data_IF_637964010970
#
_entry.id   IF_637964010970
#
_cell.length_a   1.000
_cell.length_b   1.000
_cell.length_c   1.000
_cell.angle_alpha   90.00
_cell.angle_beta   90.00
_cell.angle_gamma   90.00
#
_symmetry.space_group_name_H-M   'P 1'
#
loop_
_entity.id
_entity.type
_entity.pdbx_description
1 polymer ?
#
# COMPACT_ATOMS: atom_id res chain seq x y z
N UNK A 1 -12.61 0.75 -18.10
CA UNK A 1 -11.46 -0.04 -17.10
C UNK A 1 -10.84 1.25 -16.06
N UNK A 2 -11.12 1.36 -15.14
CA UNK A 2 -10.35 2.57 -13.66
C UNK A 2 -9.42 1.92 -12.67
N UNK A 3 -8.29 2.14 -12.79
CA UNK A 3 -6.95 1.67 -11.83
C UNK A 3 -7.71 2.13 -10.32
N UNK A 4 -7.48 1.77 -9.29
CA UNK A 4 -8.26 1.24 -7.64
C UNK A 4 -7.08 1.71 -7.21
N UNK A 5 -5.68 1.79 -7.68
CA UNK A 5 -5.14 2.23 -6.35
C UNK A 5 -4.65 3.53 -6.77
N UNK A 6 -5.55 4.47 -5.99
CA UNK A 6 -5.33 5.89 -5.10
C UNK A 6 -3.92 6.44 -5.49
N UNK A 7 -3.57 7.47 -5.53
CA UNK A 7 -2.63 8.14 -5.53
C UNK A 7 -2.36 8.69 -4.42
N UNK A 8 -1.27 8.70 -3.54
CA UNK A 8 -1.19 9.64 -2.23
C UNK A 8 -1.09 10.70 -2.43
N UNK A 9 -1.83 11.82 -2.96
CA UNK A 9 -2.51 13.25 -3.13
C UNK A 9 -2.26 13.53 -1.92
N UNK A 10 -2.88 15.09 -1.64
CA UNK A 10 -2.94 15.48 0.01
C UNK A 10 -4.53 15.52 -0.54
N UNK A 11 -5.08 15.69 -1.69
CA UNK A 11 -6.97 15.62 -1.95
C UNK A 11 -6.88 14.13 -1.29
N UNK A 12 -6.44 13.09 -1.60
CA UNK A 12 -6.81 11.91 -1.28
C UNK A 12 -6.48 11.31 -0.07
N UNK A 13 -5.17 12.28 0.22
CA UNK A 13 -5.18 11.90 2.08
C UNK A 13 -5.88 12.39 2.84
N UNK A 14 -6.47 13.68 2.67
CA UNK A 14 -8.01 14.35 3.29
C UNK A 14 -9.21 13.48 3.38
N UNK A 15 -9.23 13.10 2.10
CA UNK A 15 -10.13 12.28 1.86
C UNK A 15 -10.45 10.95 2.80
N UNK A 16 -9.25 9.81 2.95
CA UNK A 16 -8.89 9.12 2.93
C UNK A 16 -8.99 8.90 4.49
N UNK A 17 -8.50 10.11 5.31
CA UNK A 17 -8.61 10.23 6.99
C UNK A 17 -10.23 11.24 7.14
N UNK A 18 -10.78 11.51 6.42
CA UNK A 18 -12.32 11.82 6.77
C UNK A 18 -13.09 10.72 6.35
N UNK A 19 -13.00 9.67 6.17
CA UNK A 19 -14.05 8.87 5.68
C UNK A 19 -12.98 7.43 6.60
N UNK A 20 -11.86 7.18 7.41
CA UNK A 20 -11.18 6.64 7.90
C UNK A 20 -11.18 4.99 7.46
N UNK A 21 -10.57 5.46 5.94
CA UNK A 21 -10.82 4.48 4.73
C UNK A 21 -9.97 3.59 5.26
N UNK A 22 -8.65 3.56 6.24
CA UNK A 22 -8.19 2.22 6.43
C UNK A 22 -8.31 1.86 7.91
N UNK A 23 -9.04 2.48 8.63
CA UNK A 23 -9.68 2.48 10.47
C UNK A 23 -8.47 3.03 10.87
N UNK A 24 -6.98 3.44 10.52
CA UNK A 24 -5.97 3.99 11.13
C UNK A 24 -6.06 5.16 11.57
N UNK A 25 -7.09 6.02 11.85
CA UNK A 25 -6.85 7.20 11.95
C UNK A 25 -6.75 7.37 13.63
N UNK A 26 -6.84 6.54 14.74
CA UNK A 26 -6.73 6.05 16.13
C UNK A 26 -5.04 6.13 15.77
N UNK A 27 -4.38 5.72 15.16
CA UNK A 27 -2.51 4.77 14.76
C UNK A 27 -2.02 6.27 14.55
N UNK A 28 -3.19 7.29 13.98
CA UNK A 28 -2.27 8.08 13.12
C UNK A 28 -1.97 9.30 14.40
N UNK A 29 -3.25 9.19 15.13
CA UNK A 29 -3.16 10.04 16.38
C UNK A 29 -1.86 9.67 17.66
N UNK A 30 -2.29 8.26 18.16
CA UNK A 30 -1.53 8.05 18.66
C UNK A 30 0.38 8.30 18.46
N UNK A 31 0.82 8.14 16.70
CA UNK A 31 2.03 8.47 16.75
C UNK A 31 2.24 9.96 16.77
N UNK A 32 1.10 10.65 16.57
CA UNK A 32 1.24 12.35 16.53
C UNK A 32 1.36 12.77 17.84
N UNK A 33 0.39 12.22 19.32
CA UNK A 33 1.19 12.03 20.33
C UNK A 33 2.32 11.66 20.65
N UNK A 34 2.88 10.74 20.26
CA UNK A 34 4.11 9.94 20.60
C UNK A 34 5.66 11.29 20.46
N UNK A 35 5.12 11.72 19.55
CA UNK A 35 5.68 12.80 18.68
C UNK A 35 5.46 14.00 19.29
N UNK A 36 4.50 14.47 20.16
CA UNK A 36 5.01 15.65 21.32
C UNK A 36 5.28 15.34 22.49
N UNK A 37 4.99 14.36 22.96
CA UNK A 37 6.13 13.76 23.90
C UNK A 37 7.03 13.05 24.29
N UNK A 38 7.64 12.53 23.39
CA UNK A 38 9.08 12.49 22.92
C UNK A 38 10.13 13.54 23.27
N UNK A 39 10.92 12.99 24.04
CA UNK A 39 11.94 13.88 24.55
C UNK A 39 13.39 13.71 23.83
N UNK A 40 14.05 14.35 23.42
CA UNK A 40 15.37 14.35 22.89
C UNK A 40 14.89 13.92 21.34
N UNK A 41 15.89 13.77 20.45
CA UNK A 41 16.20 13.25 18.86
C UNK A 41 15.95 11.67 18.38
N UNK A 42 15.44 11.36 17.86
CA UNK A 42 14.84 9.85 17.52
C UNK A 42 15.03 9.41 16.46
N UNK A 43 14.99 8.32 16.02
CA UNK A 43 14.82 7.80 14.76
C UNK A 43 14.28 6.58 15.07
N UNK A 44 12.72 6.90 14.19
CA UNK A 44 11.75 5.82 14.54
C UNK A 44 11.69 4.54 13.05
N UNK A 45 11.64 3.65 12.95
CA UNK A 45 10.79 2.94 11.77
C UNK A 45 9.67 2.32 11.87
N UNK A 46 8.82 2.90 11.21
CA UNK A 46 7.39 2.47 10.62
C UNK A 46 7.37 0.89 10.08
N UNK A 47 7.48 0.01 10.69
CA UNK A 47 7.44 -1.72 9.90
C UNK A 47 6.18 -2.23 9.49
N UNK A 48 6.08 -2.01 8.25
CA UNK A 48 4.88 -2.86 7.29
C UNK A 48 5.52 -3.29 6.29
N UNK A 49 4.23 -4.72 5.71
CA UNK A 49 4.72 -5.05 4.53
C UNK A 49 4.42 -4.54 3.09
N UNK A 50 4.95 -4.63 1.85
CA UNK A 50 4.45 -4.00 0.88
C UNK A 50 3.06 -4.02 0.57
N UNK A 51 2.23 -3.03 0.11
CA UNK A 51 1.38 -2.68 0.16
C UNK A 51 0.51 -2.74 0.90
N UNK A 52 0.84 -2.42 2.21
CA UNK A 52 0.05 -2.48 3.40
C UNK A 52 -0.23 -0.89 3.29
N UNK A 53 0.28 0.10 2.86
CA UNK A 53 -0.44 1.21 3.02
C UNK A 53 0.50 2.53 3.80
N UNK A 54 1.80 2.04 3.83
CA UNK A 54 2.40 3.01 4.71
C UNK A 54 2.99 4.08 4.38
N UNK A 55 2.90 4.51 2.67
CA UNK A 55 3.48 5.91 2.33
C UNK A 55 1.57 6.86 2.86
N UNK A 56 1.06 5.77 2.35
CA UNK A 56 -0.51 6.91 3.24
C UNK A 56 -0.54 7.00 4.74
N UNK A 57 -0.22 6.49 5.38
CA UNK A 57 -0.28 6.36 6.71
C UNK A 57 0.95 7.46 7.17
N UNK A 58 2.15 7.81 6.68
CA UNK A 58 3.42 9.07 6.98
C UNK A 58 2.73 9.72 6.58
N UNK A 59 1.97 10.05 5.41
CA UNK A 59 1.67 10.99 4.75
C UNK A 59 0.32 11.71 5.45
N UNK A 60 -0.28 11.17 5.91
CA UNK A 60 -1.39 11.33 6.84
C UNK A 60 -0.81 12.38 7.84
N UNK A 61 0.27 11.44 8.99
CA UNK A 61 0.83 11.81 9.94
C UNK A 61 1.42 13.47 9.33
N UNK A 62 2.20 13.50 8.26
CA UNK A 62 2.74 14.38 8.09
C UNK A 62 1.45 15.29 7.54
N UNK A 63 0.58 15.49 6.91
CA UNK A 63 -0.75 16.30 6.71
C UNK A 63 -1.16 16.98 7.77
N UNK A 64 -1.87 16.12 8.70
CA UNK A 64 -2.14 16.97 9.94
C UNK A 64 -1.19 17.50 10.99
N UNK A 65 0.49 16.45 10.83
CA UNK A 65 1.03 18.47 11.80
C UNK A 65 1.04 19.52 10.73
N UNK A 66 1.49 19.58 9.67
CA UNK A 66 1.36 21.00 8.22
C UNK A 66 0.25 21.68 8.67
N UNK A 67 -1.33 20.69 9.22
CA UNK A 67 -2.62 21.28 9.20
C UNK A 67 -2.39 22.26 10.93
N UNK A 68 -1.73 21.53 11.60
CA UNK A 68 -1.46 22.44 13.15
C UNK A 68 -0.74 23.24 13.51
N UNK A 69 0.66 23.35 12.04
CA UNK A 69 1.48 24.71 12.29
C UNK A 69 0.82 25.51 11.25
N UNK A 70 -0.12 25.42 10.89
CA UNK A 70 -0.75 26.77 9.84
C UNK A 70 -0.90 27.80 10.29
N UNK A 71 -0.78 28.64 9.86
CA UNK A 71 -0.99 30.01 10.62
C UNK A 71 -2.34 30.97 10.00
N UNK A 72 -2.89 29.56 8.82
CA UNK A 72 -4.21 30.15 8.21
C UNK A 72 -5.46 29.35 9.07
N UNK A 73 -6.40 30.20 9.97
CA UNK A 73 -7.24 29.41 10.64
C UNK A 73 -8.35 28.88 10.16
N UNK A 74 -8.11 28.95 8.65
CA UNK A 74 -8.85 28.25 7.72
C UNK A 74 -8.65 26.73 7.74
N UNK A 75 -7.10 26.25 7.98
CA UNK A 75 -6.68 24.84 7.55
C UNK A 75 -6.56 24.36 9.14
N UNK A 76 -6.52 25.00 10.12
CA UNK A 76 -6.81 24.33 11.37
C UNK A 76 -7.96 24.21 11.98
N UNK A 77 -9.11 25.17 11.21
CA UNK A 77 -10.09 24.82 11.29
C UNK A 77 -10.60 23.56 9.92
N UNK A 78 -10.12 23.08 9.19
CA UNK A 78 -10.57 22.32 7.78
C UNK A 78 -9.73 20.54 9.41
N UNK A 79 -9.12 20.60 10.34
CA UNK A 79 -9.21 19.26 10.78
C UNK A 79 -10.45 19.06 12.08
N UNK A 80 -10.70 20.15 12.26
CA UNK A 80 -12.01 20.70 13.14
C UNK A 80 -13.13 20.27 12.66
N UNK A 81 -13.67 21.01 11.27
CA UNK A 81 -14.68 21.23 10.71
C UNK A 81 -14.78 19.51 9.78
N UNK A 82 -13.94 18.73 9.84
CA UNK A 82 -14.15 17.47 9.22
C UNK A 82 -14.00 15.95 10.36
N UNK A 83 -14.02 16.77 11.67
CA UNK A 83 -14.34 16.13 12.77
C UNK A 83 -13.23 14.45 12.66
N UNK A 84 -12.10 15.06 12.14
CA UNK A 84 -10.71 13.66 11.95
C UNK A 84 -10.39 13.49 13.12
N UNK A 85 -10.20 14.73 14.12
CA UNK A 85 -10.18 14.17 15.71
C UNK A 85 -11.31 14.57 16.70
N UNK A 86 -11.50 14.33 17.89
CA UNK A 86 -12.06 15.19 18.91
C UNK A 86 -11.26 16.00 19.57
N UNK A 87 -11.80 17.21 20.24
CA UNK A 87 -10.98 18.61 20.32
C UNK A 87 -10.04 18.03 21.59
N UNK A 88 -10.64 17.27 22.42
CA UNK A 88 -9.49 16.79 23.37
C UNK A 88 -8.01 15.91 22.80
N UNK A 89 -8.47 15.40 21.90
CA UNK A 89 -7.49 14.62 21.06
C UNK A 89 -6.15 15.79 20.43
N UNK A 90 -7.04 16.49 19.73
CA UNK A 90 -6.24 17.96 19.03
C UNK A 90 -5.69 18.85 20.31
N UNK A 91 -6.24 18.78 21.21
CA UNK A 91 -5.59 19.66 22.17
C UNK A 91 -4.64 19.04 22.74
N UNK A 92 -3.76 17.80 22.98
CA UNK A 92 -3.09 16.82 23.44
C UNK A 92 -2.29 16.94 22.34
N UNK A 93 -2.50 16.91 20.93
CA UNK A 93 -1.29 17.06 19.77
C UNK A 93 -1.18 18.73 19.48
N UNK A 94 -1.48 19.23 19.92
CA UNK A 94 -1.58 20.60 19.53
C UNK A 94 -0.14 21.72 20.38
N UNK A 95 0.26 20.85 21.08
CA UNK A 95 1.06 21.07 22.42
C UNK A 95 2.44 21.86 21.98
N UNK A 96 3.05 21.46 21.30
CA UNK A 96 4.26 21.95 19.89
C UNK A 96 3.89 22.06 18.91
N UNK A 97 4.89 22.96 18.53
CA UNK A 97 5.23 23.53 16.79
C UNK A 97 5.59 22.44 16.17
N UNK A 98 5.50 21.92 14.80
CA UNK A 98 6.05 21.24 14.51
C UNK A 98 6.66 21.47 12.69
N UNK A 99 7.71 21.38 11.86
CA UNK A 99 8.23 21.25 11.04
C UNK A 99 8.50 19.99 10.41
N UNK A 100 7.84 19.89 8.75
CA UNK A 100 7.99 18.80 8.33
C UNK A 100 8.28 18.51 7.13
N UNK A 101 9.33 17.69 6.73
CA UNK A 101 9.95 17.30 5.63
C UNK A 101 9.60 15.52 4.94
N UNK A 102 9.26 15.92 3.69
CA UNK A 102 9.37 14.62 3.14
C UNK A 102 10.34 13.94 2.30
N UNK A 103 10.96 12.71 2.32
CA UNK A 103 11.69 12.51 1.46
C UNK A 103 11.49 11.10 1.00
N UNK A 104 11.26 10.71 -0.42
CA UNK A 104 10.70 9.82 -1.09
C UNK A 104 12.17 9.08 -1.38
N UNK A 105 12.90 8.18 -0.81
CA UNK A 105 14.03 7.66 -1.04
C UNK A 105 14.70 7.09 -2.42
N UNK A 106 13.34 6.16 -2.53
CA UNK A 106 13.43 5.54 -4.05
C UNK A 106 13.11 6.70 -5.65
N UNK A 107 12.70 7.75 -5.47
CA UNK A 107 12.46 8.73 -6.14
C UNK A 107 13.91 9.51 -6.28
N UNK A 108 14.92 9.43 -5.48
CA UNK A 108 15.77 10.07 -5.67
C UNK A 108 17.46 9.13 -5.90
N UNK A 109 17.06 8.37 -6.02
CA UNK A 109 17.71 6.68 -5.71
C UNK A 109 18.91 6.57 -7.03
N UNK A 110 18.76 7.36 -8.05
CA UNK A 110 20.06 7.46 -9.24
C UNK A 110 20.91 9.04 -8.91
N UNK A 111 20.45 9.63 -7.46
CA UNK A 111 21.62 10.91 -7.27
C UNK A 111 22.85 10.21 -6.67
N UNK A 112 23.87 11.08 -6.33
CA UNK A 112 24.68 10.81 -6.31
C UNK A 112 25.24 10.71 -4.55
N UNK A 113 24.32 11.47 -3.91
CA UNK A 113 24.21 11.25 -2.31
C UNK A 113 23.16 12.07 -2.10
N UNK A 114 22.89 11.22 -0.67
CA UNK A 114 21.59 11.61 -0.17
C UNK A 114 20.78 12.70 0.53
N UNK A 115 22.26 13.08 1.03
CA UNK A 115 22.38 14.37 1.12
C UNK A 115 21.44 15.64 0.52
N UNK A 116 22.05 15.34 -1.18
CA UNK A 116 22.10 16.42 -1.94
C UNK A 116 20.39 16.45 -2.00
N UNK A 117 19.24 15.44 -2.04
CA UNK A 117 18.26 15.22 -2.06
C UNK A 117 17.29 15.81 -0.77
N UNK A 118 18.00 15.47 0.06
CA UNK A 118 17.38 15.67 1.50
C UNK A 118 17.04 17.54 1.46
N UNK A 119 18.70 18.22 1.02
CA UNK A 119 18.60 19.67 1.38
C UNK A 119 17.41 19.87 0.18
N UNK A 120 17.49 19.12 -1.17
CA UNK A 120 16.50 19.68 -2.08
C UNK A 120 15.21 19.67 -1.31
N UNK A 121 14.61 18.63 -0.77
CA UNK A 121 13.28 18.52 0.13
C UNK A 121 13.04 19.73 1.13
N UNK A 122 14.13 19.92 2.01
CA UNK A 122 14.30 20.95 2.66
C UNK A 122 13.90 22.44 2.11
N UNK A 123 14.74 23.01 0.94
CA UNK A 123 14.68 23.86 0.19
C UNK A 123 13.27 24.34 -0.54
N UNK A 124 12.60 22.75 -0.78
CA UNK A 124 11.46 22.82 -1.15
C UNK A 124 9.91 22.57 -0.33
N UNK A 125 10.22 22.99 0.93
CA UNK A 125 9.27 22.84 1.77
C UNK A 125 8.13 23.65 2.11
N UNK A 126 6.82 23.24 2.47
CA UNK A 126 5.66 24.31 2.36
C UNK A 126 5.96 25.40 3.33
N UNK A 127 7.06 25.72 4.07
CA UNK A 127 7.10 26.73 4.89
C UNK A 127 8.60 27.15 4.87
N UNK A 128 9.47 26.63 3.43
CA UNK A 128 10.28 27.46 2.89
C UNK A 128 9.96 28.71 2.29
N UNK A 129 8.60 29.28 2.01
CA UNK A 129 8.67 30.41 1.45
C UNK A 129 8.37 31.59 2.64
N UNK A 130 8.53 31.09 4.04
CA UNK A 130 8.24 31.78 5.30
C UNK A 130 9.43 32.68 5.19
N UNK A 131 9.08 34.23 5.18
CA UNK A 131 10.30 35.32 5.12
C UNK A 131 10.85 35.52 5.87
N UNK A 132 10.63 35.01 7.26
CA UNK A 132 11.63 34.61 8.54
C UNK A 132 12.53 33.39 8.57
N UNK A 133 12.18 32.38 7.44
CA UNK A 133 13.26 31.11 7.76
C UNK A 133 13.75 31.29 6.17
N UNK A 134 13.95 32.25 5.60
CA UNK A 134 14.79 32.39 4.39
C UNK A 134 16.14 32.50 4.29
N UNK A 135 16.51 32.81 5.34
CA UNK A 135 18.58 33.43 5.77
C UNK A 135 18.75 32.01 6.19
N UNK A 136 17.96 31.15 7.14
CA UNK A 136 18.03 29.79 7.58
C UNK A 136 18.28 29.19 6.77
N UNK A 137 17.22 28.45 5.50
CA UNK A 137 17.37 27.78 4.35
C UNK A 137 18.70 27.78 3.68
N UNK A 138 18.75 29.20 3.33
CA UNK A 138 20.16 29.34 2.88
C UNK A 138 21.51 29.19 2.97
N UNK A 139 21.45 29.48 4.73
CA UNK A 139 22.59 29.04 5.34
C UNK A 139 22.76 28.03 5.57
N UNK A 140 21.78 26.82 5.64
CA UNK A 140 21.60 25.56 5.74
C UNK A 140 21.92 24.84 4.20
N UNK A 141 21.30 25.36 3.25
CA UNK A 141 21.63 24.83 1.94
C UNK A 141 23.43 25.14 1.08
N UNK A 142 23.70 26.51 1.75
CA UNK A 142 25.06 26.89 1.42
C UNK A 142 26.15 25.74 2.47
N UNK A 143 26.16 25.32 3.18
CA UNK A 143 26.88 24.90 4.12
C UNK A 143 26.87 23.18 3.81
N UNK A 144 25.54 22.65 3.30
CA UNK A 144 25.38 21.51 3.16
C UNK A 144 25.66 21.27 1.61
N UNK A 145 26.12 22.40 0.85
CA UNK A 145 26.73 22.25 -0.69
C UNK A 145 28.06 22.13 0.01
N UNK A 146 28.53 22.73 0.40
CA UNK A 146 30.31 22.85 0.70
C UNK A 146 30.48 21.16 1.11
N UNK A 147 29.47 20.97 2.23
CA UNK A 147 29.77 19.49 3.17
C UNK A 147 29.80 17.91 1.64
N UNK A 148 28.94 18.34 0.76
CA UNK A 148 28.60 17.42 -0.04
C UNK A 148 29.55 17.68 -1.57
N UNK A 149 30.53 19.13 -1.53
CA UNK A 149 31.89 18.90 -2.04
C UNK A 149 32.87 18.24 -2.01
N UNK A 150 32.68 18.07 -0.52
CA UNK A 150 33.84 17.42 0.22
C UNK A 150 33.87 16.05 0.66
N UNK A 151 32.67 15.89 0.74
CA UNK A 151 32.37 13.99 1.11
C UNK A 151 32.14 13.54 -0.54
N UNK A 152 31.89 13.97 -1.73
CA UNK A 152 31.62 13.60 -3.05
C UNK A 152 32.08 14.60 -3.91
N UNK A 153 33.49 14.42 -4.18
CA UNK A 153 34.32 15.10 -5.11
C UNK A 153 34.45 15.38 -6.42
N UNK A 154 33.25 14.40 -7.06
CA UNK A 154 33.57 13.47 -8.39
C UNK A 154 32.38 13.98 -9.65
N UNK A 155 31.05 15.26 -8.96
CA UNK A 155 30.22 15.41 -9.98
C UNK A 155 30.11 17.00 -9.74
N UNK A 156 30.38 17.88 -10.18
CA UNK A 156 29.79 19.51 -10.53
C UNK A 156 28.45 19.74 -10.74
N UNK A 157 27.63 19.52 -11.83
CA UNK A 157 26.44 19.90 -11.85
C UNK A 157 25.31 19.89 -11.27
N UNK A 158 25.53 18.40 -10.78
CA UNK A 158 24.17 18.50 -9.31
C UNK A 158 24.46 19.28 -8.67
N UNK A 159 25.24 19.83 -8.06
CA UNK A 159 25.73 20.79 -6.97
C UNK A 159 25.27 22.35 -7.49
N UNK A 160 25.31 22.47 -8.95
CA UNK A 160 24.87 24.25 -9.19
C UNK A 160 23.12 23.82 -9.23
N UNK A 161 22.42 23.23 -10.04
CA UNK A 161 21.26 23.00 -9.58
C UNK A 161 20.55 23.26 -8.08
N UNK A 162 21.02 22.59 -6.89
CA UNK A 162 20.72 23.05 -5.66
C UNK A 162 21.03 24.54 -5.79
N UNK A 163 22.58 25.31 -5.64
CA UNK A 163 22.57 26.57 -5.60
C UNK A 163 21.32 27.70 -6.45
N UNK A 164 21.33 26.96 -7.55
CA UNK A 164 20.00 27.79 -8.19
C UNK A 164 18.60 27.98 -7.53
N UNK A 165 18.17 26.84 -6.70
CA UNK A 165 16.93 26.48 -6.03
C UNK A 165 17.02 27.76 -5.08
N UNK A 166 18.05 27.72 -4.27
CA UNK A 166 18.52 29.19 -3.33
C UNK A 166 18.68 30.42 -3.43
N UNK A 167 18.41 30.65 -4.87
CA UNK A 167 18.85 31.81 -5.01
C UNK A 167 20.12 32.92 -5.02
N UNK A 168 21.02 32.46 -5.32
CA UNK A 168 22.71 33.13 -6.09
C UNK A 168 23.20 33.51 -4.76
N UNK A 169 24.53 32.67 -4.51
CA UNK A 169 25.61 33.07 -4.12
C UNK A 169 26.20 31.97 -2.49
N UNK A 170 26.26 30.69 -3.37
CA UNK A 170 27.80 29.78 -2.57
C UNK A 170 28.66 30.52 -2.51
N UNK A 171 29.02 31.00 -1.33
CA UNK A 171 30.99 31.62 -1.48
C UNK A 171 31.50 30.49 -1.46
N UNK A 172 32.04 29.75 -2.81
CA UNK A 172 33.50 29.19 -2.84
C UNK A 172 34.43 29.22 -2.02
N UNK A 173 34.18 28.48 -0.96
CA UNK A 173 35.44 28.56 0.17
C UNK A 173 36.52 27.73 -0.27
N UNK A 174 37.71 28.11 -0.65
CA UNK A 174 38.58 27.94 -1.36
C UNK A 174 40.24 27.07 -0.54
N UNK A 175 39.61 26.83 0.64
CA UNK A 175 40.65 26.51 1.91
C UNK A 175 40.36 24.64 1.40
N UNK A 176 41.36 23.92 2.32
CA UNK A 176 41.31 23.04 2.61
C UNK A 176 39.94 22.87 4.44
N UNK A 177 39.00 22.85 3.83
CA UNK A 177 38.08 23.21 5.17
C UNK A 177 38.23 21.65 5.61
N UNK A 178 38.04 22.13 6.98
CA UNK A 178 38.09 20.83 8.31
C UNK A 178 36.37 20.09 7.97
N UNK A 179 36.37 19.04 7.57
CA UNK A 179 35.43 18.16 7.80
C UNK A 179 34.43 18.03 8.75
N UNK A 180 35.23 17.97 9.97
CA UNK A 180 34.41 17.85 11.20
C UNK A 180 33.65 19.35 11.75
N UNK A 181 34.68 20.29 10.77
CA UNK A 181 34.29 21.40 10.86
C UNK A 181 32.94 21.75 10.45
N UNK A 182 32.83 21.48 8.87
CA UNK A 182 31.57 21.23 7.99
C UNK A 182 30.66 20.88 8.99
N UNK A 183 30.71 19.33 9.63
CA UNK A 183 29.66 18.41 9.31
C UNK A 183 29.23 19.53 11.07
N UNK A 184 30.28 19.86 11.82
CA UNK A 184 29.35 20.67 12.82
C UNK A 184 28.53 21.76 12.40
N UNK A 185 28.90 22.78 11.37
CA UNK A 185 28.40 24.08 10.71
C UNK A 185 27.08 23.62 10.30
N UNK A 186 26.95 22.50 9.69
CA UNK A 186 25.45 21.62 8.94
C UNK A 186 24.87 21.30 10.61
N UNK A 187 25.42 20.67 11.35
CA UNK A 187 24.88 20.48 12.71
C UNK A 187 24.40 21.54 13.06
N UNK A 188 24.48 22.81 13.50
CA UNK A 188 24.18 24.01 13.78
C UNK A 188 23.03 24.19 13.32
N UNK A 189 23.11 24.24 11.56
CA UNK A 189 22.13 24.75 10.93
C UNK A 189 21.21 23.96 11.05
N UNK A 190 21.45 22.77 11.42
CA UNK A 190 19.45 22.15 11.10
C UNK A 190 19.12 22.21 12.38
N UNK A 191 19.88 22.21 13.04
CA UNK A 191 19.43 22.76 14.60
C UNK A 191 18.12 24.36 14.53
N UNK A 192 18.89 25.20 13.72
CA UNK A 192 18.33 26.48 13.45
C UNK A 192 16.89 26.02 12.63
N UNK A 193 17.04 24.77 11.72
CA UNK A 193 15.66 24.53 10.92
C UNK A 193 14.38 23.82 12.02
N UNK A 194 14.87 23.85 13.21
CA UNK A 194 13.32 22.84 14.23
C UNK A 194 12.87 24.41 14.41
N UNK A 195 11.68 24.22 14.95
CA UNK A 195 10.86 25.53 15.31
C UNK A 195 10.98 25.76 16.79
N UNK A 196 10.98 27.05 17.12
CA UNK A 196 11.26 27.14 18.63
C UNK A 196 10.34 26.16 19.42
N UNK A 197 10.92 25.87 20.50
CA UNK A 197 10.13 24.81 21.64
C UNK A 197 9.50 23.46 21.20
N UNK A 198 9.98 23.46 19.71
CA UNK A 198 9.16 22.43 18.80
C UNK A 198 10.22 21.56 18.17
N UNK A 199 9.94 20.76 16.83
CA UNK A 199 10.75 19.45 16.34
C UNK A 199 10.47 19.60 14.97
N UNK A 200 11.32 19.47 14.02
CA UNK A 200 11.86 18.87 13.13
C UNK A 200 11.40 17.76 12.71
N UNK A 201 10.53 16.96 11.93
CA UNK A 201 9.95 16.01 11.26
C UNK A 201 10.28 15.51 10.41
N UNK A 202 11.56 14.50 9.71
CA UNK A 202 12.09 14.27 8.84
C UNK A 202 11.65 12.65 8.16
N UNK A 203 10.17 12.76 7.12
CA UNK A 203 9.67 10.99 7.36
C UNK A 203 10.48 11.06 5.95
N UNK A 204 11.26 9.98 6.09
CA UNK A 204 11.68 9.04 4.92
C UNK A 204 11.21 7.95 4.70
N UNK A 205 10.70 8.08 3.76
CA UNK A 205 9.89 6.67 2.68
C UNK A 205 10.58 5.63 1.47
N UNK A 206 10.12 4.59 1.15
CA UNK A 206 10.52 3.96 -0.10
C UNK A 206 11.92 3.74 0.10
N UNK A 207 12.58 3.72 1.41
CA UNK A 207 14.30 3.24 1.03
C UNK A 207 14.08 1.37 1.11
N UNK A 208 13.39 1.30 1.25
CA UNK A 208 13.28 -0.54 0.87
C UNK A 208 12.97 -1.35 -0.33
N UNK A 209 13.10 0.06 -1.26
CA UNK A 209 12.67 -0.24 -2.68
C UNK A 209 14.15 0.60 -3.37
N UNK A 210 15.09 1.09 -2.71
CA UNK A 210 16.10 1.44 -3.10
C UNK A 210 17.08 0.72 -3.61
N UNK A 211 17.88 0.93 -4.74
CA UNK A 211 19.23 0.07 -5.05
C UNK A 211 19.89 0.01 -3.82
N UNK A 212 20.61 -1.28 -3.56
CA UNK A 212 21.22 -1.64 -2.47
C UNK A 212 22.25 -0.37 -1.97
N UNK A 213 23.43 0.06 -2.76
CA UNK A 213 24.01 0.76 -2.53
C UNK A 213 23.78 2.07 -2.11
N UNK A 214 22.63 2.45 -2.99
CA UNK A 214 21.57 3.55 -2.46
C UNK A 214 21.70 3.77 -1.25
N UNK A 215 20.67 2.25 -0.69
CA UNK A 215 19.73 2.24 0.51
C UNK A 215 21.01 2.47 1.51
N UNK A 216 21.98 1.69 1.77
CA UNK A 216 23.09 1.68 2.51
C UNK A 216 23.41 3.15 2.60
N UNK A 217 23.69 3.80 1.60
CA UNK A 217 24.11 4.72 1.68
C UNK A 217 23.29 5.77 2.65
N UNK A 218 22.10 5.86 2.59
CA UNK A 218 21.27 6.96 3.23
C UNK A 218 21.23 6.81 4.22
N UNK A 219 21.06 5.20 5.05
CA UNK A 219 21.78 5.01 6.45
C UNK A 219 23.03 5.42 6.57
N UNK A 220 23.73 5.39 5.91
CA UNK A 220 25.05 5.95 6.59
C UNK A 220 25.37 7.34 6.88
N UNK A 221 24.99 8.15 5.51
CA UNK A 221 24.86 9.76 5.59
C UNK A 221 23.96 10.68 6.52
N UNK A 222 22.46 9.38 6.84
CA UNK A 222 21.65 10.21 7.51
C UNK A 222 21.62 9.74 9.04
N UNK A 223 22.48 8.98 9.59
CA UNK A 223 22.77 8.37 11.12
C UNK A 223 23.33 9.47 11.68
N UNK A 224 24.52 10.53 10.70
CA UNK A 224 25.22 11.34 11.73
C UNK A 224 24.10 12.73 12.05
N UNK A 225 23.24 12.74 11.42
CA UNK A 225 22.17 13.94 11.95
C UNK A 225 21.06 12.87 12.92
N UNK A 226 20.68 11.76 13.22
CA UNK A 226 19.78 11.44 14.15
C UNK A 226 20.38 11.91 16.05
N UNK A 227 21.08 12.43 16.02
CA UNK A 227 21.80 13.13 17.90
C UNK A 227 21.13 14.40 17.62
N UNK A 228 21.16 15.10 16.11
CA UNK A 228 20.59 16.61 15.94
C UNK A 228 19.26 16.96 16.95
N UNK A 229 19.58 18.24 18.27
CA UNK A 229 18.13 18.09 18.79
C UNK A 229 17.21 18.79 18.11
N UNK A 230 15.94 18.21 18.38
CA UNK A 230 14.92 18.80 17.61
C UNK A 230 14.44 18.29 16.38
N UNK A 231 15.42 16.91 16.32
CA UNK A 231 15.09 16.20 14.91
C UNK A 231 14.45 15.24 15.32
N UNK A 232 13.77 14.49 14.16
CA UNK A 232 12.78 13.32 14.57
C UNK A 232 13.14 12.42 13.24
N UNK A 233 13.83 11.58 12.87
CA UNK A 233 13.60 10.95 11.82
C UNK A 233 12.85 9.65 11.82
N UNK A 234 11.71 9.61 10.78
CA UNK A 234 10.66 8.43 10.57
C UNK A 234 10.49 7.57 9.78
N UNK A 235 11.10 7.02 9.23
CA UNK A 235 11.22 5.65 8.30
C UNK A 235 10.35 4.64 8.19
N UNK A 236 9.51 5.20 6.84
CA UNK A 236 8.31 4.27 6.45
C UNK A 236 9.20 2.88 5.68
N UNK A 237 9.27 1.69 6.13
CA UNK A 237 10.15 0.64 5.36
C UNK A 237 9.55 -0.61 6.11
N UNK A 238 9.67 -1.64 4.74
CA UNK A 238 9.48 -3.21 5.45
C UNK A 238 10.82 -3.19 5.51
N UNK A 239 11.14 -3.48 7.27
CA UNK A 239 12.31 -4.23 7.46
C UNK A 239 13.44 -5.64 7.11
N UNK A 240 12.08 -6.58 6.67
CA UNK A 240 12.59 -8.04 6.20
C UNK A 240 13.46 -7.81 4.62
N UNK A 241 12.80 -6.59 3.82
CA UNK A 241 13.09 -6.21 2.53
C UNK A 241 14.08 -5.07 2.64
N UNK A 242 14.70 -4.63 3.32
CA UNK A 242 15.46 -3.66 3.84
C UNK A 242 16.71 -4.61 4.62
N UNK A 243 16.15 -5.79 5.47
CA UNK A 243 17.55 -6.80 5.88
C UNK A 243 17.82 -7.48 4.45
N UNK A 244 17.17 -7.53 3.35
CA UNK A 244 17.45 -8.70 2.02
C UNK A 244 18.82 -7.48 1.42
N UNK A 245 18.35 -6.32 1.48
CA UNK A 245 19.12 -5.54 1.18
C UNK A 245 20.53 -4.98 1.21
N UNK A 246 20.71 -4.92 2.79
CA UNK A 246 21.49 -4.70 4.05
C UNK A 246 22.57 -6.28 3.40
N UNK A 247 22.01 -7.96 3.48
CA UNK A 247 22.51 -8.62 2.91
C UNK A 247 23.21 -9.08 1.87
N UNK A 248 22.19 -8.21 0.55
CA UNK A 248 22.99 -7.91 -0.26
C UNK A 248 24.78 -7.33 -0.91
N UNK A 249 24.10 -6.39 -0.17
CA UNK A 249 25.25 -5.35 -0.32
C UNK A 249 26.16 -6.02 0.62
N UNK A 250 26.32 -6.44 2.13
CA UNK A 250 27.44 -7.18 2.77
C UNK A 250 27.90 -8.44 2.16
N UNK A 251 27.16 -9.39 2.21
CA UNK A 251 27.40 -10.87 1.89
C UNK A 251 25.94 -11.69 2.54
N UNK A 252 25.32 -12.09 1.65
CA UNK A 252 24.47 -13.38 2.49
C UNK A 252 24.31 -13.58 3.95
N UNK A 253 24.99 -14.08 4.13
CA UNK A 253 26.07 -14.64 5.57
C UNK A 253 25.96 -13.54 6.74
N UNK A 254 25.84 -12.12 6.14
CA UNK A 254 26.04 -11.10 7.00
C UNK A 254 24.83 -10.93 8.07
N UNK A 255 24.54 -10.39 9.29
CA UNK A 255 23.37 -10.01 10.01
C UNK A 255 23.11 -8.50 9.79
N UNK A 256 21.81 -8.65 8.50
CA UNK A 256 20.89 -7.25 8.28
C UNK A 256 20.07 -6.96 9.61
N UNK A 257 19.84 -7.81 10.24
CA UNK A 257 18.34 -7.60 11.37
C UNK A 257 19.47 -6.44 12.28
N UNK A 258 20.33 -7.30 12.93
CA UNK A 258 21.50 -6.20 14.16
C UNK A 258 21.98 -5.26 13.75
N UNK A 259 22.24 -5.29 12.57
CA UNK A 259 23.02 -4.02 11.52
C UNK A 259 21.88 -2.95 11.47
N UNK A 260 21.12 -3.26 11.21
CA UNK A 260 19.66 -2.25 11.15
C UNK A 260 19.51 -1.44 13.12
N UNK A 261 19.46 -2.31 13.68
CA UNK A 261 19.53 -2.11 15.04
C UNK A 261 20.49 -1.09 15.77
N UNK A 262 21.08 -0.19 14.41
CA UNK A 262 22.00 1.02 14.94
C UNK A 262 21.81 2.03 14.62
N UNK A 263 20.79 1.90 13.68
CA UNK A 263 20.01 2.91 12.98
C UNK A 263 18.49 3.38 13.51
N UNK A 264 17.80 2.47 13.92
CA UNK A 264 16.65 2.82 14.75
C UNK A 264 16.53 2.78 16.43
N UNK A 265 16.15 3.68 16.90
CA UNK A 265 15.74 3.85 18.41
C UNK A 265 14.64 3.20 18.59
N UNK A 266 13.71 3.15 17.74
CA UNK A 266 12.57 2.37 18.24
C UNK A 266 11.70 2.05 16.72
N UNK A 267 11.14 0.63 17.02
CA UNK A 267 10.39 -0.32 15.52
C UNK A 267 9.08 -0.23 16.27
N UNK A 268 8.10 0.16 15.23
CA UNK A 268 6.69 0.77 15.52
C UNK A 268 6.24 -0.01 14.39
N UNK A 269 5.54 -1.24 14.52
CA UNK A 269 4.75 -2.57 13.32
C UNK A 269 3.45 -1.23 13.27
N UNK A 270 3.11 -1.36 11.58
CA UNK A 270 2.10 -0.79 11.22
C UNK A 270 0.76 -1.35 11.25
N UNK A 271 -0.05 -1.13 12.16
CA UNK A 271 -1.26 -2.29 12.27
C UNK A 271 -2.17 -2.35 11.10
N UNK A 272 -2.15 -3.55 10.83
CA UNK A 272 -3.01 -4.36 9.95
C UNK A 272 -4.70 -3.28 9.91
N UNK A 273 -4.71 -2.94 8.74
CA UNK A 273 -5.91 -2.04 8.31
C UNK A 273 -7.38 -2.61 8.14
N UNK A 274 -7.95 -2.30 9.21
CA UNK A 274 -9.40 -2.72 9.44
C UNK A 274 -10.13 -2.61 7.81
N UNK A 275 -10.34 -4.07 7.43
CA UNK A 275 -10.44 -4.55 6.17
C UNK A 275 -12.32 -4.07 6.03
N UNK A 276 -13.15 -4.21 7.15
CA UNK A 276 -14.65 -3.33 6.93
C UNK A 276 -14.69 -1.88 6.79
N UNK A 277 -13.90 -1.50 7.18
CA UNK A 277 -13.94 0.33 7.06
C UNK A 277 -13.27 0.14 5.48
N UNK A 278 -12.06 -0.70 5.12
CA UNK A 278 -11.69 -0.69 3.61
C UNK A 278 -12.54 -1.19 2.68
N UNK A 279 -13.40 -2.22 2.90
CA UNK A 279 -14.04 -2.86 1.94
C UNK A 279 -15.63 -2.02 1.43
N UNK A 280 -15.91 -1.47 2.86
CA UNK A 280 -17.04 -0.24 3.55
C UNK A 280 -16.55 0.74 2.23
N UNK A 281 -15.44 1.23 2.02
CA UNK A 281 -15.10 2.38 1.48
C UNK A 281 -14.66 2.54 0.53
N UNK A 282 -14.35 0.79 -0.11
CA UNK A 282 -14.84 0.34 -1.97
C UNK A 282 -15.64 -0.34 -2.48
N UNK A 283 -16.94 0.68 -1.59
CA UNK A 283 -18.19 -0.35 -1.71
C UNK A 283 -18.73 0.38 -3.56
N UNK A 284 -18.91 -0.70 -4.01
CA UNK A 284 -19.62 -0.79 -5.38
C UNK A 284 -18.10 -0.92 -6.64
N UNK A 285 -16.99 -0.99 -5.91
CA UNK A 285 -15.93 -1.57 -6.74
C UNK A 285 -15.76 -2.61 -7.15
N UNK A 286 -16.50 -3.63 -6.84
CA UNK A 286 -16.74 -5.10 -7.37
C UNK A 286 -17.95 -5.35 -7.59
N UNK A 287 -18.09 -5.06 -8.99
CA UNK A 287 -19.29 -4.77 -10.32
C UNK A 287 -19.66 -6.12 -10.40
N UNK A 288 -19.09 -7.18 -10.27
CA UNK A 288 -19.99 -8.84 -10.26
C UNK A 288 -21.20 -9.05 -9.46
N UNK A 289 -20.72 -8.14 -8.01
CA UNK A 289 -22.18 -8.70 -7.26
C UNK A 289 -23.58 -7.73 -7.91
N UNK A 290 -23.39 -6.47 -8.08
CA UNK A 290 -24.47 -5.96 -9.46
C UNK A 290 -24.64 -6.70 -10.27
N UNK A 291 -24.29 -7.70 -11.04
CA UNK A 291 -24.23 -8.33 -12.60
C UNK A 291 -24.99 -9.54 -11.56
N UNK A 292 -24.91 -10.09 -11.02
CA UNK A 292 -25.70 -11.32 -10.64
C UNK A 292 -26.81 -11.18 -9.46
N UNK A 293 -27.30 -9.26 -8.73
CA UNK A 293 -27.95 -9.42 -8.19
C UNK A 293 -29.47 -9.64 -8.71
N UNK A 294 -29.47 -9.86 -10.13
CA UNK A 294 -30.95 -10.69 -10.63
C UNK A 294 -31.10 -11.52 -10.32
N UNK A 295 -29.88 -12.64 -9.83
CA UNK A 295 -30.01 -13.87 -9.90
C UNK A 295 -29.82 -14.19 -8.43
N UNK A 296 -29.80 -13.85 -7.27
CA UNK A 296 -29.58 -13.79 -5.73
C UNK A 296 -29.53 -12.55 -5.41
N UNK A 297 -30.55 -12.62 -4.37
CA UNK A 297 -29.96 -10.64 -3.65
C UNK A 297 -29.36 -11.35 -2.00
N UNK A 298 -28.61 -12.06 -1.72
CA UNK A 298 -28.39 -12.85 -0.44
C UNK A 298 -26.94 -12.00 -0.42
N UNK A 299 -26.29 -11.44 -1.23
CA UNK A 299 -24.96 -10.35 -1.45
C UNK A 299 -23.71 -12.06 -1.39
N UNK A 300 -24.04 -13.27 -1.23
CA UNK A 300 -23.06 -14.37 -1.72
C UNK A 300 -20.95 -14.32 -2.36
N UNK A 301 -21.53 -13.52 -3.08
CA UNK A 301 -20.53 -12.69 -3.98
C UNK A 301 -19.46 -12.29 -3.12
N UNK A 302 -20.59 -10.94 -2.73
CA UNK A 302 -19.61 -10.15 -2.10
C UNK A 302 -18.70 -10.83 -0.26
N UNK A 303 -19.62 -11.30 0.29
CA UNK A 303 -19.09 -12.04 1.28
C UNK A 303 -17.82 -13.03 1.00
N UNK A 304 -18.05 -14.04 -0.08
CA UNK A 304 -17.42 -15.05 -0.50
C UNK A 304 -15.82 -14.19 -0.94
N UNK A 305 -15.67 -13.29 -1.80
CA UNK A 305 -15.19 -12.31 -2.08
C UNK A 305 -14.18 -11.43 -0.72
N UNK A 306 -14.86 -11.34 0.20
CA UNK A 306 -13.94 -11.07 1.37
C UNK A 306 -13.66 -12.39 1.96
N UNK A 307 -13.70 -13.30 2.26
CA UNK A 307 -13.67 -14.41 2.74
C UNK A 307 -12.13 -14.93 2.01
N UNK A 308 -12.39 -14.75 0.58
CA UNK A 308 -10.91 -14.96 0.14
C UNK A 308 -10.09 -13.85 0.31
N UNK A 309 -9.91 -12.92 0.28
CA UNK A 309 -9.53 -11.60 0.82
C UNK A 309 -8.75 -12.15 2.20
N UNK A 310 -9.32 -12.55 3.23
CA UNK A 310 -9.22 -12.92 4.92
C UNK A 310 -8.26 -14.20 4.92
N UNK A 311 -8.73 -15.47 3.56
CA UNK A 311 -7.69 -16.14 3.20
C UNK A 311 -6.65 -16.15 3.09
N UNK A 312 -6.49 -15.72 1.70
CA UNK A 312 -5.30 -15.62 1.33
C UNK A 312 -4.30 -13.82 1.73
N UNK A 313 -4.76 -13.42 2.70
CA UNK A 313 -4.08 -12.38 3.44
C UNK A 313 -3.82 -11.10 2.74
N UNK A 314 -4.84 -10.82 1.93
CA UNK A 314 -4.43 -9.79 0.79
C UNK A 314 -4.11 -8.41 1.79
N UNK A 315 -2.85 -7.75 1.24
CA UNK A 315 -2.94 -6.37 1.18
C UNK A 315 -3.90 -5.76 0.67
N UNK A 316 -4.23 -4.40 1.27
CA UNK A 316 -4.52 -3.44 0.34
C UNK A 316 -4.45 -2.86 -1.37
N UNK A 317 -3.22 -3.07 -1.54
CA UNK A 317 -2.70 -3.22 -2.76
C UNK A 317 -3.04 -4.59 -3.75
N UNK A 318 -3.47 -5.94 -3.04
CA UNK A 318 -3.58 -7.02 -3.62
C UNK A 318 -5.62 -7.67 -3.47
N UNK A 319 -5.83 -6.64 -2.66
CA UNK A 319 -7.34 -6.13 -2.86
C UNK A 319 -7.66 -4.94 -3.70
N UNK A 320 -7.25 -4.50 -4.18
CA UNK A 320 -7.34 -3.56 -5.02
C UNK A 320 -7.06 -4.08 -6.74
N UNK A 321 -5.84 -4.86 -6.66
CA UNK A 321 -5.84 -5.71 -7.85
C UNK A 321 -6.23 -6.88 -7.82
N UNK A 322 -6.55 -7.56 -6.91
CA UNK A 322 -7.65 -8.74 -6.99
C UNK A 322 -8.94 -8.02 -7.67
N UNK A 323 -9.94 -7.40 -6.92
CA UNK A 323 -11.04 -6.56 -7.49
C UNK A 323 -10.97 -6.13 -8.90
N UNK A 324 -9.67 -5.74 -9.47
CA UNK A 324 -9.54 -5.18 -10.75
C UNK A 324 -9.62 -6.84 -11.92
N UNK A 325 -8.82 -7.43 -11.49
CA UNK A 325 -9.06 -8.41 -12.18
C UNK A 325 -10.00 -9.45 -12.22
N UNK A 326 -10.68 -9.33 -10.76
CA UNK A 326 -12.04 -10.11 -10.99
C UNK A 326 -13.27 -9.66 -11.94
N UNK A 327 -13.89 -7.87 -11.94
CA UNK A 327 -14.00 -7.23 -12.57
C UNK A 327 -13.72 -6.92 -14.10
N UNK A 328 -12.59 -7.28 -14.41
CA UNK A 328 -12.17 -7.44 -16.13
C UNK A 328 -12.61 -8.55 -16.76
N UNK A 329 -12.62 -9.72 -15.85
CA UNK A 329 -12.82 -11.07 -16.19
C UNK A 329 -14.38 -11.33 -16.16
N UNK A 330 -15.04 -10.86 -15.31
CA UNK A 330 -16.62 -10.37 -15.07
C UNK A 330 -16.88 -10.32 -16.46
N UNK A 331 -16.20 -8.79 -16.85
CA UNK A 331 -17.07 -8.20 -18.33
C UNK A 331 -16.64 -8.95 -19.57
N UNK A 332 -15.22 -9.53 -19.53
CA UNK A 332 -14.98 -10.58 -21.39
C UNK A 332 -16.36 -12.07 -20.53
N UNK A 333 -16.98 -11.88 -19.89
CA UNK A 333 -17.85 -12.84 -19.75
C UNK A 333 -19.40 -12.46 -20.13
N UNK A 334 -19.61 -11.08 -19.16
CA UNK A 334 -20.85 -10.27 -19.52
C UNK A 334 -21.85 -11.02 -20.84
N UNK A 335 -21.27 -10.67 -22.00
CA UNK A 335 -22.08 -11.12 -23.05
C UNK A 335 -22.71 -12.54 -23.18
N UNK A 336 -21.98 -13.24 -23.14
CA UNK A 336 -22.05 -14.55 -23.28
C UNK A 336 -22.74 -15.47 -21.65
N UNK A 337 -23.02 -14.33 -20.80
CA UNK A 337 -24.01 -14.54 -20.29
C UNK A 337 -25.45 -13.77 -19.80
N UNK A 338 -25.50 -12.77 -19.82
CA UNK A 338 -26.76 -11.85 -19.56
C UNK A 338 -27.43 -11.75 -20.77
N UNK A 339 -27.03 -11.53 -21.64
CA UNK A 339 -28.44 -11.81 -23.03
C UNK A 339 -28.33 -13.19 -23.30
N UNK A 340 -28.72 -14.36 -22.86
CA UNK A 340 -28.90 -15.15 -23.18
C UNK A 340 -30.58 -15.41 -21.94
N UNK A 341 -31.54 -15.95 -23.15
CA UNK A 341 -33.26 -16.29 -21.86
C UNK A 341 -32.28 -17.49 -21.54
N UNK A 342 -31.93 -17.55 -20.22
CA UNK A 342 -31.52 -18.62 -19.18
C UNK A 342 -32.46 -18.79 -18.33
N UNK A 343 -33.10 -19.96 -18.20
CA UNK A 343 -33.75 -20.24 -17.18
C UNK A 343 -33.10 -20.66 -15.57
N UNK A 344 -34.12 -20.51 -14.60
CA UNK A 344 -33.35 -20.15 -13.53
C UNK A 344 -32.56 -21.31 -13.17
N UNK A 345 -32.75 -22.43 -13.44
CA UNK A 345 -31.70 -24.18 -13.00
C UNK A 345 -30.30 -23.54 -13.93
N UNK A 346 -30.40 -22.76 -14.67
CA UNK A 346 -29.03 -22.39 -15.74
C UNK A 346 -28.38 -21.26 -14.44
N UNK A 347 -29.30 -20.46 -14.70
CA UNK A 347 -28.88 -19.45 -13.32
C UNK A 347 -27.70 -19.65 -12.50
N UNK A 348 -28.31 -20.63 -11.48
CA UNK A 348 -27.96 -21.34 -10.52
C UNK A 348 -26.68 -21.98 -10.98
N UNK A 349 -26.90 -22.56 -11.98
CA UNK A 349 -25.35 -23.10 -12.32
C UNK A 349 -24.41 -22.51 -12.70
N UNK A 350 -24.73 -21.09 -13.63
CA UNK A 350 -23.73 -20.27 -13.61
C UNK A 350 -23.22 -19.78 -12.47
N UNK A 351 -24.04 -19.18 -11.21
CA UNK A 351 -23.54 -18.51 -10.32
C UNK A 351 -22.32 -19.27 -9.77
N UNK A 352 -22.70 -20.25 -9.52
CA UNK A 352 -21.40 -21.36 -8.97
C UNK A 352 -20.17 -20.94 -9.75
N UNK A 353 -20.29 -20.91 -11.59
CA UNK A 353 -19.07 -20.65 -11.98
C UNK A 353 -18.61 -19.30 -11.88
N UNK A 354 -19.26 -18.27 -11.94
CA UNK A 354 -18.95 -17.08 -11.93
C UNK A 354 -19.30 -16.44 -10.51
N UNK A 355 -19.50 -16.66 -9.30
CA UNK A 355 -19.42 -16.36 -8.00
C UNK A 355 -18.30 -16.80 -7.01
N UNK A 356 -18.54 -18.28 -7.68
CA UNK A 356 -17.44 -18.60 -6.77
C UNK A 356 -15.78 -19.46 -7.46
N UNK A 357 -15.86 -20.23 -8.37
CA UNK A 357 -14.76 -20.53 -9.29
C UNK A 357 -14.27 -19.52 -9.75
N UNK A 358 -14.47 -18.11 -10.39
CA UNK A 358 -14.22 -17.37 -11.00
C UNK A 358 -13.06 -16.47 -10.08
N UNK A 359 -13.64 -15.61 -9.05
CA UNK A 359 -13.00 -15.79 -7.67
C UNK A 359 -11.81 -15.67 -6.99
N UNK A 360 -12.10 -17.50 -7.07
CA UNK A 360 -11.09 -18.28 -6.56
C UNK A 360 -9.60 -18.20 -7.51
N UNK A 361 -9.69 -18.47 -8.66
CA UNK A 361 -9.28 -18.24 -9.68
C UNK A 361 -8.41 -17.09 -9.85
N UNK A 362 -9.61 -16.18 -9.80
CA UNK A 362 -8.88 -14.48 -9.63
C UNK A 362 -7.72 -14.33 -8.48
N UNK A 363 -8.27 -14.55 -7.29
CA UNK A 363 -7.23 -14.69 -6.15
C UNK A 363 -6.24 -15.48 -5.33
N UNK A 364 -6.37 -16.81 -6.52
CA UNK A 364 -5.24 -17.58 -6.13
C UNK A 364 -4.44 -17.06 -7.32
N UNK A 365 -4.68 -16.66 -8.80
CA UNK A 365 -3.43 -15.89 -9.43
C UNK A 365 -2.80 -14.88 -8.84
N UNK A 366 -3.49 -14.31 -7.82
CA UNK A 366 -2.68 -13.30 -7.19
C UNK A 366 -2.03 -13.46 -6.03
N UNK A 367 -2.41 -14.78 -5.54
CA UNK A 367 -2.01 -15.25 -4.34
C UNK A 367 -0.75 -16.39 -4.07
N UNK A 368 -0.79 -16.75 -5.19
CA UNK A 368 0.01 -18.35 -5.47
C UNK A 368 -0.36 -19.00 -6.92
N UNK A 369 0.35 -18.03 -7.57
CA UNK A 369 0.80 -18.64 -8.90
C UNK A 369 1.00 -19.84 -9.39
N UNK A 370 1.97 -20.42 -8.77
CA UNK A 370 1.72 -21.78 -8.59
C UNK A 370 0.34 -22.93 -8.45
N UNK A 371 -0.15 -23.06 -7.34
CA UNK A 371 -1.34 -23.38 -7.18
C UNK A 371 -2.42 -22.72 -8.17
N UNK A 372 -2.24 -21.93 -8.56
CA UNK A 372 -3.28 -21.26 -9.41
C UNK A 372 -3.14 -22.08 -10.94
N UNK A 373 -1.72 -22.39 -12.00
CA UNK A 373 -1.24 -22.84 -12.72
C UNK A 373 -1.75 -24.42 -12.18
N UNK A 374 -1.22 -24.91 -11.31
CA UNK A 374 -2.32 -26.43 -10.72
C UNK A 374 -3.78 -26.51 -11.07
N UNK A 375 -4.70 -25.46 -10.33
CA UNK A 375 -5.96 -25.19 -10.57
C UNK A 375 -6.37 -25.77 -11.72
N UNK A 376 -5.81 -24.26 -12.67
CA UNK A 376 -6.33 -24.51 -14.26
C UNK A 376 -6.08 -26.15 -15.00
N UNK A 377 -5.11 -26.58 -14.80
CA UNK A 377 -4.28 -27.71 -15.24
C UNK A 377 -5.82 -29.24 -14.48
N UNK A 378 -6.03 -28.46 -13.80
CA UNK A 378 -6.72 -30.13 -13.15
C UNK A 378 -6.06 -30.93 -12.21
N UNK A 379 -5.15 -29.99 -11.33
CA UNK A 379 -4.54 -30.63 -10.28
C UNK A 379 -4.42 -29.58 -8.94
N UNK A 380 -5.48 -29.05 -8.98
CA UNK A 380 -5.76 -28.40 -7.61
C UNK A 380 -5.56 -28.66 -6.28
N UNK A 381 -4.87 -28.28 -5.37
CA UNK A 381 -4.54 -28.96 -4.47
C UNK A 381 -6.02 -29.28 -2.91
N UNK A 382 -5.69 -30.34 -2.17
CA UNK A 382 -6.74 -30.81 -1.39
C UNK A 382 -7.49 -29.04 -0.67
N UNK A 383 -6.57 -28.51 -0.12
CA UNK A 383 -6.40 -27.21 1.02
C UNK A 383 -7.21 -26.48 0.29
N UNK A 384 -7.05 -26.22 -1.77
CA UNK A 384 -7.83 -25.32 -2.29
C UNK A 384 -9.45 -25.53 -2.16
N UNK A 385 -9.98 -26.88 -2.67
CA UNK A 385 -10.44 -27.19 -2.61
C UNK A 385 -12.19 -27.85 -1.30
N UNK A 386 -10.93 -27.80 -0.72
CA UNK A 386 -11.87 -27.66 1.22
C UNK A 386 -11.85 -26.50 1.69
N UNK A 387 -11.07 -25.77 1.30
CA UNK A 387 -11.34 -24.34 1.41
C UNK A 387 -12.38 -23.67 0.69
N UNK A 388 -12.90 -24.02 -0.48
CA UNK A 388 -14.04 -23.75 -1.36
C UNK A 388 -15.29 -24.88 -0.84
N UNK A 389 -15.17 -26.05 -0.35
CA UNK A 389 -16.93 -26.88 0.10
C UNK A 389 -16.33 -26.16 1.63
N UNK A 390 -15.78 -25.70 2.38
CA UNK A 390 -15.93 -25.49 3.80
C UNK A 390 -16.73 -24.16 4.22
N UNK A 391 -16.52 -23.23 2.56
CA UNK A 391 -16.91 -21.68 2.97
C UNK A 391 -18.37 -21.49 2.91
N UNK A 392 -18.98 -20.69 4.18
CA UNK A 392 -19.74 -21.02 4.46
C UNK A 392 -20.70 -20.31 3.43
N UNK A 393 -20.52 -19.15 2.42
CA UNK A 393 -21.48 -18.71 1.35
C UNK A 393 -21.86 -19.98 0.28
N UNK A 394 -20.29 -20.79 -0.03
CA UNK A 394 -20.60 -21.59 -1.06
C UNK A 394 -21.92 -22.94 -0.73
N UNK A 395 -21.46 -23.12 0.89
CA UNK A 395 -22.02 -24.55 1.56
C UNK A 395 -23.84 -24.12 1.76
N UNK A 396 -23.95 -22.75 1.62
CA UNK A 396 -25.29 -22.00 2.10
C UNK A 396 -25.87 -22.05 0.82
N UNK A 397 -25.18 -21.44 -0.38
CA UNK A 397 -25.87 -21.37 -1.57
C UNK A 397 -25.60 -23.04 -2.11
N UNK A 398 -25.12 -23.68 -2.26
CA UNK A 398 -25.35 -25.17 -2.88
C UNK A 398 -26.34 -25.46 -2.52
N UNK A 399 -26.21 -25.58 -0.24
CA UNK A 399 -27.80 -25.94 -0.02
C UNK A 399 -29.09 -25.40 -0.65
N UNK A 400 -29.02 -24.27 -0.67
CA UNK A 400 -30.36 -23.89 -1.16
C UNK A 400 -31.09 -24.47 -2.41
N UNK A 401 -29.92 -24.52 -3.11
CA UNK A 401 -29.73 -24.90 -4.66
C UNK A 401 -30.06 -26.38 -4.89
N UNK A 402 -29.55 -27.29 -3.93
CA UNK A 402 -30.00 -28.68 -4.12
C UNK A 402 -30.62 -29.46 -3.11
N UNK A 403 -31.46 -28.19 -2.52
CA UNK A 403 -32.28 -28.87 -1.76
C UNK A 403 -33.59 -29.88 -2.17
N UNK A 404 -33.80 -30.02 -3.14
CA UNK A 404 -34.85 -31.12 -3.95
C UNK A 404 -33.93 -32.39 -4.83
N UNK A 405 -32.95 -32.25 -4.52
CA UNK A 405 -32.22 -32.94 -4.94
C UNK A 405 -32.58 -34.82 -4.72
N UNK A 406 -32.71 -35.76 -5.55
CA UNK A 406 -32.98 -37.16 -4.77
C UNK A 406 -31.22 -38.02 -4.69
N UNK A 407 -30.13 -37.18 -5.01
CA UNK A 407 -28.70 -37.78 -4.57
C UNK A 407 -28.45 -36.73 -3.82
N UNK A 408 -28.29 -36.19 -2.63
CA UNK A 408 -27.99 -35.53 -1.18
C UNK A 408 -26.29 -35.82 -1.45
N UNK A 409 -25.62 -35.12 -2.01
CA UNK A 409 -24.32 -35.39 -1.86
C UNK A 409 -23.80 -34.20 -0.70
N UNK A 410 -22.78 -34.70 -0.53
CA UNK A 410 -22.17 -33.14 1.01
C UNK A 410 -21.31 -32.33 -0.29
N UNK A 411 -21.24 -31.10 0.43
CA UNK A 411 -20.64 -30.06 -0.47
C UNK A 411 -19.55 -30.30 -0.82
N UNK A 412 -18.09 -30.92 -0.24
CA UNK A 412 -17.12 -31.34 -0.31
C UNK A 412 -16.86 -31.97 -1.77
N UNK A 413 -17.81 -33.31 -1.70
CA UNK A 413 -18.25 -34.57 -2.70
C UNK A 413 -18.64 -33.33 -4.33
N UNK A 414 -19.47 -32.70 -3.79
CA UNK A 414 -19.93 -31.98 -4.99
C UNK A 414 -18.65 -30.71 -5.61
N UNK A 415 -18.17 -30.21 -4.54
CA UNK A 415 -16.99 -29.03 -4.93
C UNK A 415 -16.26 -29.84 -5.75
N UNK A 416 -15.83 -31.10 -5.74
CA UNK A 416 -14.74 -32.25 -6.17
C UNK A 416 -14.92 -32.67 -7.69
N UNK A 417 -16.36 -32.66 -7.85
CA UNK A 417 -17.02 -33.42 -8.67
C UNK A 417 -17.57 -31.85 -9.62
N UNK A 418 -18.24 -30.56 -9.46
CA UNK A 418 -17.44 -29.42 -10.32
C UNK A 418 -16.26 -28.70 -10.82
N UNK A 419 -15.61 -29.17 -9.84
CA UNK A 419 -13.91 -28.81 -9.89
C UNK A 419 -13.64 -30.32 -11.75
N UNK A 420 -13.73 -31.22 -11.13
CA UNK A 420 -13.42 -32.23 -12.43
C UNK A 420 -14.17 -31.98 -13.61
N UNK A 421 -15.33 -31.79 -13.20
CA UNK A 421 -16.21 -31.97 -14.73
C UNK A 421 -15.63 -30.56 -14.99
N UNK A 422 -15.22 -29.18 -14.87
CA UNK A 422 -15.30 -28.00 -15.09
C UNK A 422 -13.14 -28.26 -15.92
N UNK A 423 -12.62 -28.77 -15.10
CA UNK A 423 -11.06 -28.59 -15.36
C UNK A 423 -10.25 -30.12 -16.16
N UNK A 424 -11.18 -31.16 -15.78
CA UNK A 424 -10.48 -32.66 -16.08
C UNK A 424 -11.10 -33.02 -17.47
N UNK A 425 -12.76 -32.65 -18.01
CA UNK A 425 -13.33 -33.22 -18.81
C UNK A 425 -13.75 -34.44 -18.43
N UNK A 426 -14.59 -34.86 -17.38
CA UNK A 426 -14.73 -36.26 -17.53
C UNK A 426 -16.00 -36.53 -17.40
N UNK A 427 -16.93 -35.40 -17.70
CA UNK A 427 -18.08 -35.75 -17.79
C UNK A 427 -18.84 -36.28 -18.98
N UNK A 428 -19.72 -37.92 -19.61
CA UNK A 428 -19.68 -37.82 -20.89
C UNK A 428 -20.80 -37.31 -21.52
N UNK A 429 -21.42 -36.46 -20.59
CA UNK A 429 -22.67 -36.14 -21.30
C UNK A 429 -22.93 -34.35 -21.26
N UNK A 430 -21.48 -33.28 -21.39
CA UNK A 430 -21.29 -32.38 -21.11
C UNK A 430 -22.38 -31.57 -20.66
N UNK A 431 -23.16 -32.03 -19.27
CA UNK A 431 -24.27 -31.68 -18.40
C UNK A 431 -23.80 -32.25 -17.33
N UNK A 432 -23.44 -31.40 -16.47
CA UNK A 432 -23.64 -31.64 -14.80
C UNK A 432 -25.09 -31.08 -14.10
N UNK A 433 -26.01 -32.28 -13.75
CA UNK A 433 -26.82 -31.90 -12.92
C UNK A 433 -27.05 -31.90 -11.32
N UNK A 434 -26.92 -31.07 -10.64
CA UNK A 434 -26.74 -30.57 -9.22
C UNK A 434 -28.35 -31.14 -8.74
N UNK A 435 -29.54 -30.56 -9.15
CA UNK A 435 -30.76 -30.71 -8.95
C UNK A 435 -31.66 -30.25 -10.24
N UNK A 436 -33.21 -29.81 -10.26
CA UNK A 436 -33.85 -29.61 -10.97
C UNK A 436 -34.17 -28.16 -10.68
N UNK A 437 -33.22 -27.15 -9.82
CA UNK A 437 -33.34 -25.94 -9.21
C UNK A 437 -31.51 -25.68 -9.81
N UNK A 438 -30.51 -26.48 -9.93
CA UNK A 438 -29.15 -26.26 -10.59
C UNK A 438 -28.89 -27.11 -11.36
N UNK A 439 -28.06 -26.37 -12.53
CA UNK A 439 -27.51 -27.49 -13.50
C UNK A 439 -26.54 -26.48 -14.43
N UNK A 440 -24.93 -27.13 -15.21
CA UNK A 440 -24.40 -26.37 -16.11
C UNK A 440 -24.25 -27.56 -17.17
N UNK A 441 -24.68 -26.72 -18.32
CA UNK A 441 -24.71 -26.85 -19.76
C UNK A 441 -23.48 -26.81 -20.04
N UNK A 442 -22.73 -27.04 -21.17
CA UNK A 442 -22.04 -27.52 -22.32
C UNK A 442 -20.63 -27.19 -21.26
N UNK A 443 -20.41 -27.75 -20.34
CA UNK A 443 -19.25 -28.27 -19.34
C UNK A 443 -17.68 -27.73 -20.10
N UNK A 444 -17.76 -28.21 -21.43
CA UNK A 444 -16.34 -28.24 -22.22
C UNK A 444 -15.78 -26.76 -22.42
N UNK A 445 -16.78 -25.58 -22.80
CA UNK A 445 -16.58 -24.49 -23.07
C UNK A 445 -15.85 -23.72 -21.80
N UNK A 446 -16.35 -23.94 -20.30
CA UNK A 446 -15.97 -22.82 -19.17
C UNK A 446 -14.60 -22.85 -18.97
N UNK A 447 -13.53 -24.51 -19.05
CA UNK A 447 -12.50 -24.31 -18.89
C UNK A 447 -11.74 -23.09 -19.78
N UNK A 448 -11.69 -23.17 -21.08
CA UNK A 448 -11.11 -22.66 -22.00
C UNK A 448 -11.59 -20.81 -21.42
N UNK A 449 -12.55 -20.68 -21.46
CA UNK A 449 -13.93 -19.47 -20.91
C UNK A 449 -13.42 -18.85 -19.98
N UNK A 450 -13.04 -19.67 -18.90
CA UNK A 450 -12.42 -18.72 -17.83
C UNK A 450 -11.00 -18.23 -17.74
N UNK A 451 -10.22 -19.42 -18.25
CA UNK A 451 -8.70 -19.20 -18.49
C UNK A 451 -8.43 -17.75 -19.29
N UNK A 452 -9.26 -17.61 -20.49
CA UNK A 452 -9.55 -16.24 -21.44
C UNK A 452 -9.51 -15.26 -20.60
N UNK A 453 -10.95 -15.25 -19.45
CA UNK A 453 -11.31 -14.29 -19.25
C UNK A 453 -10.19 -13.53 -18.08
N UNK A 454 -9.63 -14.51 -17.19
CA UNK A 454 -8.64 -14.02 -16.66
C UNK A 454 -7.29 -13.52 -17.43
N UNK A 455 -6.86 -14.34 -18.58
CA UNK A 455 -5.87 -13.38 -19.21
C UNK A 455 -5.99 -12.22 -20.16
N UNK A 456 -7.22 -11.23 -20.27
CA UNK A 456 -7.50 -9.91 -20.61
C UNK A 456 -6.72 -10.09 -22.16
N UNK A 457 -6.19 -10.95 -22.85
CA UNK A 457 -5.39 -10.65 -23.91
C UNK A 457 -6.45 -11.01 -24.75
N UNK A 458 -7.69 -11.71 -24.87
CA UNK A 458 -8.63 -12.42 -25.86
C UNK A 458 -9.47 -11.45 -26.89
N UNK A 459 -8.85 -11.79 -27.82
CA UNK A 459 -9.94 -10.54 -28.83
C UNK A 459 -11.39 -10.47 -28.62
N UNK A 460 -12.28 -10.91 -27.50
CA UNK A 460 -13.28 -10.73 -27.27
C UNK A 460 -12.85 -10.09 -26.02
N UNK A 461 -11.99 -9.76 -25.19
CA UNK A 461 -11.77 -8.75 -24.23
C UNK A 461 -12.05 -7.33 -24.05
N UNK A 462 -13.65 -7.13 -23.48
CA UNK A 462 -13.93 -6.03 -23.77
C UNK A 462 -13.37 -5.06 -22.38
N UNK A 463 -13.05 -3.86 -22.53
CA UNK A 463 -12.21 -2.85 -21.93
C UNK A 463 -13.18 -1.33 -21.20
N UNK A 464 -14.50 -1.93 -21.96
CA UNK A 464 -14.73 -0.03 -21.36
C UNK A 464 -14.89 -0.34 -20.05
#
# INVERSE_FOLDING_TARGET
MKKYDIQPTEENIKESLKDNVTGRNENVYQLLQLLNHQEGSWSIAINGDWGSGKTFFVKQCKYVLDCLNSSDDSQKGNINSEKLFNKENLDDIDKKPFRTIYYDAWEHDNETDPIQSLLACIATSNWASNPKLKDTIRKTADIGVNLLKVITPKRGEAVEDLINLVDKKAKDYKDKVDLEKLKKEFYDALVELAPEDGKLIVFVDELDRCKPTYAIKVLERIKHYFSVPNITFIFSVDLSQLQNTVKRYYGEEFDGYHYLDRFFDLVINLPEPNLDNYLKNTDGMLVLNNLFHAWNNDNYCNHFCKDLIAHFSFSLRQINHFYLKTNSATYNLIDSILNRNLVSGQQNGLFIIYCFFLPLMCALNQADIDEFNRFIRGKASDDILDFLANNSQFDTYYKDVSSDSKDKKDTSTFTREIYNALFNGTERNDRLVISDMAYIDRLSIYKDRLIKACSLLDSNTKLD
#
